data_IF_059373588572
#
_entry.id   IF_059373588572
#
_cell.length_a   1.000
_cell.length_b   1.000
_cell.length_c   1.000
_cell.angle_alpha   90.00
_cell.angle_beta   90.00
_cell.angle_gamma   90.00
#
_symmetry.space_group_name_H-M   'P 1'
#
loop_
_entity.id
_entity.type
_entity.pdbx_description
1 polymer ?
#
# COMPACT_ATOMS: atom_id res chain seq x y z
N UNK A 1 9.25 0.28 -5.14
CA UNK A 1 10.09 -0.43 -5.26
C UNK A 1 10.97 -0.04 -4.25
N UNK A 2 11.56 1.35 -4.08
CA UNK A 2 12.24 1.57 -2.87
C UNK A 2 11.62 1.06 -1.70
N UNK A 3 10.86 0.99 -1.10
CA UNK A 3 10.29 0.17 -0.01
C UNK A 3 10.69 -1.08 0.27
N UNK A 4 10.70 -1.83 -0.72
CA UNK A 4 10.76 -3.28 -0.88
C UNK A 4 12.06 -3.85 -0.49
N UNK A 5 12.95 -2.48 -1.18
CA UNK A 5 14.45 -2.58 -1.06
C UNK A 5 14.57 -2.44 0.87
N UNK A 6 13.91 -1.82 1.39
CA UNK A 6 14.47 -1.73 2.64
C UNK A 6 13.37 -2.42 3.51
N UNK A 7 13.15 -3.76 3.66
CA UNK A 7 12.26 -4.49 4.14
C UNK A 7 11.04 -4.27 4.68
N UNK A 8 10.48 -3.31 3.84
CA UNK A 8 9.01 -2.44 4.90
C UNK A 8 7.89 -3.28 3.65
N UNK A 9 7.07 -3.65 4.72
CA UNK A 9 5.60 -3.77 4.65
C UNK A 9 5.02 -2.58 3.62
N UNK A 10 4.75 -3.12 2.20
CA UNK A 10 3.98 -2.10 1.42
C UNK A 10 2.80 -2.73 1.24
N UNK A 11 1.55 -2.00 1.59
CA UNK A 11 0.27 -1.53 0.73
C UNK A 11 0.09 -0.75 0.21
N UNK A 12 -1.12 -0.77 -1.24
CA UNK A 12 -1.29 0.42 -1.78
C UNK A 12 -2.52 0.16 -1.95
N UNK A 13 -3.36 1.51 -2.04
CA UNK A 13 -5.08 1.52 -2.58
C UNK A 13 -4.89 1.57 -3.51
N UNK A 14 -5.81 0.28 -4.38
CA UNK A 14 -5.64 0.14 -6.00
C UNK A 14 -6.58 1.19 -6.50
N UNK A 15 -7.93 1.86 -5.41
CA UNK A 15 -9.13 2.65 -5.99
C UNK A 15 -8.07 4.33 -5.98
N UNK A 16 -6.92 4.22 -5.38
CA UNK A 16 -6.32 5.65 -4.91
C UNK A 16 -5.14 6.10 -5.51
N UNK A 17 -5.07 5.14 -6.53
CA UNK A 17 -3.49 5.25 -7.93
C UNK A 17 -4.66 5.64 -9.31
N UNK A 18 -3.80 6.37 -9.48
CA UNK A 18 -4.37 6.91 -11.49
C UNK A 18 -3.27 6.56 -12.45
N UNK A 19 -3.43 5.89 -13.56
CA UNK A 19 -2.52 5.89 -14.76
C UNK A 19 -3.81 6.76 -15.75
N UNK A 20 -2.88 7.03 -16.71
CA UNK A 20 -3.63 7.55 -18.39
C UNK A 20 -4.17 6.67 -18.85
N UNK A 21 -4.50 6.05 -18.56
CA UNK A 21 -5.36 4.84 -19.09
C UNK A 21 -5.58 3.56 -17.78
N UNK A 22 -6.82 2.37 -18.21
CA UNK A 22 -7.11 1.64 -17.41
C UNK A 22 -6.19 0.86 -17.48
N UNK A 23 -5.92 0.23 -19.05
CA UNK A 23 -4.96 -0.39 -18.97
C UNK A 23 -3.58 -0.11 -18.46
N UNK A 24 -2.65 0.48 -18.79
CA UNK A 24 -1.98 0.59 -17.76
C UNK A 24 -2.07 0.93 -16.42
N UNK A 25 -3.10 1.71 -15.40
CA UNK A 25 -3.09 1.06 -14.21
C UNK A 25 -3.19 0.03 -14.08
N UNK A 26 -3.77 -1.15 -14.57
CA UNK A 26 -4.48 -2.55 -14.45
C UNK A 26 -2.83 -3.23 -14.43
N UNK A 27 -1.79 -3.12 -15.53
CA UNK A 27 -0.23 -3.59 -15.20
C UNK A 27 0.84 -2.96 -14.34
N UNK A 28 0.14 -1.31 -14.17
CA UNK A 28 0.79 -0.90 -12.94
C UNK A 28 0.76 -1.49 -11.37
N UNK A 29 -0.59 -1.94 -11.41
CA UNK A 29 -0.87 -2.59 -10.33
C UNK A 29 -0.97 -4.12 -9.74
N UNK A 30 -0.55 -4.76 -11.24
CA UNK A 30 -0.48 -6.25 -11.30
C UNK A 30 0.82 -6.50 -10.72
N UNK A 31 2.18 -5.75 -11.51
CA UNK A 31 3.45 -6.15 -11.05
C UNK A 31 3.77 -6.03 -9.70
N UNK A 32 3.68 -5.11 -9.08
CA UNK A 32 3.55 -5.00 -7.51
C UNK A 32 2.88 -5.88 -6.46
N UNK A 33 1.63 -5.98 -6.85
CA UNK A 33 1.22 -6.72 -6.36
C UNK A 33 1.45 -8.92 -6.46
N UNK A 34 2.08 -8.81 -7.23
CA UNK A 34 2.77 -10.74 -7.80
C UNK A 34 3.78 -9.82 -6.88
N UNK A 35 4.66 -9.18 -6.55
CA UNK A 35 6.41 -9.08 -5.99
C UNK A 35 6.42 -8.40 -4.89
N UNK A 36 5.83 -7.95 -4.74
CA UNK A 36 6.56 -6.72 -3.35
C UNK A 36 5.41 -5.67 -2.63
N UNK A 37 4.18 -5.83 -2.61
CA UNK A 37 3.01 -5.18 -2.34
C UNK A 37 1.78 -5.58 -2.22
N UNK A 38 0.87 -5.81 -0.98
CA UNK A 38 -0.79 -5.82 -0.83
C UNK A 38 -1.27 -4.99 -1.63
N UNK A 39 -2.27 -5.10 -2.86
CA UNK A 39 -3.12 -4.11 -3.58
C UNK A 39 -4.48 -4.11 -2.71
N UNK A 40 -4.83 -3.39 -2.17
CA UNK A 40 -6.15 -3.60 -1.20
C UNK A 40 -6.81 -2.42 -1.78
N UNK A 41 -8.06 -2.78 -1.09
CA UNK A 41 -9.15 -1.52 -1.51
C UNK A 41 -8.75 -0.16 0.00
N UNK A 42 -9.22 1.38 -0.74
CA UNK A 42 -9.17 2.01 0.35
C UNK A 42 -9.62 1.53 1.83
N UNK A 43 -10.97 1.29 1.53
CA UNK A 43 -12.02 1.16 2.69
C UNK A 43 -11.18 0.11 3.64
N UNK A 44 -10.88 -1.30 3.34
CA UNK A 44 -9.54 -2.00 3.63
C UNK A 44 -8.76 -1.54 5.02
N UNK A 45 -7.99 -0.70 4.11
CA UNK A 45 -6.46 0.08 4.49
C UNK A 45 -7.13 0.94 5.53
N UNK A 46 -8.14 1.41 5.70
CA UNK A 46 -9.18 2.59 6.45
C UNK A 46 -9.34 2.18 7.74
N UNK A 47 -9.77 0.49 7.85
CA UNK A 47 -10.58 -0.49 8.95
C UNK A 47 -9.13 -0.94 9.35
N UNK A 48 -7.81 -1.36 8.71
CA UNK A 48 -6.65 -1.94 9.17
C UNK A 48 -6.17 -0.86 9.92
N UNK A 49 -5.97 0.82 9.82
CA UNK A 49 -5.15 1.66 10.53
C UNK A 49 -6.22 1.92 11.82
N UNK A 50 -7.30 2.09 11.46
CA UNK A 50 -8.49 2.26 12.59
C UNK A 50 -8.10 1.10 13.92
N UNK A 51 -7.59 -0.29 13.67
CA UNK A 51 -7.47 -0.93 14.48
C UNK A 51 -5.87 -0.89 14.92
N UNK A 52 -4.90 -0.49 14.59
CA UNK A 52 -3.69 -0.67 15.23
C UNK A 52 -3.88 0.38 16.30
N UNK A 53 -3.03 -0.02 17.28
CA UNK A 53 -3.26 0.81 18.83
C UNK A 53 -1.91 2.54 18.55
N UNK A 54 -2.87 3.48 19.06
CA UNK A 54 -2.41 5.26 19.19
C UNK A 54 -0.89 5.07 19.57
N UNK A 55 0.02 6.00 19.39
CA UNK A 55 1.11 5.59 20.09
C UNK A 55 2.43 4.70 19.63
N UNK A 56 1.62 3.66 18.40
CA UNK A 56 2.73 2.13 18.02
C UNK A 56 4.35 2.74 17.49
N UNK A 57 4.11 4.02 16.96
CA UNK A 57 5.47 4.77 16.60
C UNK A 57 5.79 6.21 17.51
N UNK A 58 5.60 6.23 18.47
CA UNK A 58 6.13 7.16 19.65
C UNK A 58 7.52 6.43 20.02
N UNK A 59 8.66 7.66 19.47
CA UNK A 59 10.05 7.25 20.06
C UNK A 59 10.30 8.03 21.18
N UNK A 60 10.99 7.28 21.86
CA UNK A 60 11.03 8.19 23.14
C UNK A 60 11.95 9.46 22.78
N UNK A 61 11.39 10.07 24.10
CA UNK A 61 12.48 11.87 23.94
C UNK A 61 13.40 12.02 24.28
#
# INVERSE_FOLDING_TARGET
MDGFSHDFRIAVPADAVFDRSQASHAIGLFDPNAKYADVVATPELTDYLGGLPHGLFDLPG
#
